data_IF_913035229481
#
_entry.id   IF_913035229481
#
_cell.length_a   1.000
_cell.length_b   1.000
_cell.length_c   1.000
_cell.angle_alpha   90.00
_cell.angle_beta   90.00
_cell.angle_gamma   90.00
#
_symmetry.space_group_name_H-M   'P 1'
#
loop_
_entity.id
_entity.type
_entity.pdbx_description
1 polymer ?
#
# COMPACT_ATOMS: atom_id res chain seq x y z
N UNK A 1 1.53 -15.60 9.90
CA UNK A 1 0.89 -15.34 8.39
C UNK A 1 1.06 -16.36 7.51
N UNK A 2 0.05 -16.87 6.91
CA UNK A 2 -0.42 -18.04 6.00
C UNK A 2 0.72 -17.76 4.81
N UNK A 3 1.91 -19.21 4.79
CA UNK A 3 2.94 -18.45 3.70
C UNK A 3 2.19 -19.22 2.49
N UNK A 4 1.54 -17.69 1.53
CA UNK A 4 1.23 -17.68 0.62
C UNK A 4 1.59 -18.64 -0.75
N UNK A 5 1.52 -19.90 -0.93
CA UNK A 5 2.60 -20.41 -2.19
C UNK A 5 1.86 -19.95 -3.14
N UNK A 6 3.25 -18.87 -3.88
CA UNK A 6 2.80 -18.09 -5.27
C UNK A 6 3.13 -19.46 -6.21
N UNK A 7 2.03 -19.16 -7.12
CA UNK A 7 2.45 -20.57 -8.57
C UNK A 7 3.55 -20.70 -9.52
N UNK A 8 4.19 -19.18 -9.04
CA UNK A 8 5.44 -18.63 -9.86
C UNK A 8 6.49 -18.78 -8.51
N UNK A 9 7.90 -18.74 -9.53
CA UNK A 9 9.19 -18.53 -8.34
C UNK A 9 9.42 -17.11 -8.66
N UNK A 10 9.89 -16.83 -6.89
CA UNK A 10 10.37 -15.43 -7.10
C UNK A 10 11.41 -15.22 -7.52
N UNK A 11 11.58 -14.00 -8.74
CA UNK A 11 13.08 -14.39 -8.86
C UNK A 11 13.90 -13.27 -8.20
N UNK A 12 13.50 -12.37 -7.90
CA UNK A 12 14.11 -10.75 -7.02
C UNK A 12 13.46 -10.89 -5.55
N UNK A 13 14.36 -10.80 -4.63
CA UNK A 13 13.74 -10.29 -3.39
C UNK A 13 14.39 -8.89 -2.90
N UNK A 14 13.39 -7.74 -3.49
CA UNK A 14 14.40 -6.59 -2.90
C UNK A 14 13.96 -5.87 -1.71
N UNK A 15 14.76 -5.21 -1.38
CA UNK A 15 14.68 -5.30 -0.01
C UNK A 15 13.94 -3.81 0.28
N UNK A 16 13.76 -3.00 -1.03
CA UNK A 16 12.79 -1.48 -0.90
C UNK A 16 13.69 -0.31 -0.16
N UNK A 17 12.51 0.38 0.05
CA UNK A 17 12.17 1.44 1.15
C UNK A 17 11.60 0.82 1.83
N UNK A 18 12.27 1.06 3.52
CA UNK A 18 11.49 0.78 4.46
C UNK A 18 11.30 1.56 5.16
N UNK A 19 9.24 2.05 5.24
CA UNK A 19 9.00 3.24 5.88
C UNK A 19 9.42 3.03 7.84
N UNK A 20 9.90 4.13 7.96
CA UNK A 20 10.11 4.45 9.69
C UNK A 20 8.60 5.41 10.31
N UNK A 21 7.62 4.49 10.91
CA UNK A 21 6.88 5.22 11.33
C UNK A 21 7.21 6.10 13.14
N UNK A 22 6.68 6.87 13.13
CA UNK A 22 6.67 8.44 14.09
C UNK A 22 5.43 7.45 15.13
N UNK A 23 6.67 7.79 16.18
CA UNK A 23 5.97 6.73 17.69
C UNK A 23 4.40 7.36 17.61
N UNK A 24 3.99 8.46 17.31
CA UNK A 24 2.22 8.35 17.23
C UNK A 24 1.77 8.56 16.33
N UNK A 25 1.97 7.35 14.69
CA UNK A 25 1.66 6.74 14.51
C UNK A 25 2.14 7.67 12.85
N UNK A 26 1.80 7.70 11.78
CA UNK A 26 2.05 7.91 10.53
C UNK A 26 3.85 7.56 10.20
N UNK A 27 4.25 7.88 8.81
CA UNK A 27 5.19 8.18 8.11
C UNK A 27 6.26 8.88 8.52
N UNK A 28 7.53 8.90 9.28
CA UNK A 28 8.43 9.64 8.82
C UNK A 28 9.14 10.02 7.86
N UNK A 29 8.61 10.74 6.58
CA UNK A 29 9.18 11.05 5.81
C UNK A 29 10.55 11.58 5.44
N UNK A 30 11.11 12.54 6.19
CA UNK A 30 12.59 12.89 6.67
C UNK A 30 13.09 11.85 6.63
N UNK A 31 13.17 10.76 7.57
CA UNK A 31 13.91 9.21 7.97
C UNK A 31 13.74 8.40 6.15
N UNK A 32 12.73 8.67 5.98
CA UNK A 32 12.13 7.90 4.72
C UNK A 32 13.28 8.45 3.44
N UNK A 33 13.37 9.63 3.29
CA UNK A 33 13.76 10.41 2.38
C UNK A 33 15.42 10.51 2.09
N UNK A 34 15.51 10.43 3.42
CA UNK A 34 17.41 9.84 3.41
C UNK A 34 17.90 8.67 3.23
N UNK A 35 16.79 7.79 3.71
CA UNK A 35 17.28 6.34 2.95
C UNK A 35 17.09 5.88 1.50
N UNK A 36 15.94 6.81 1.60
CA UNK A 36 15.76 6.63 -0.25
C UNK A 36 17.27 6.63 -1.55
N UNK A 37 17.95 7.88 -0.46
CA UNK A 37 19.40 8.61 -1.13
C UNK A 37 20.03 7.76 -1.40
N UNK A 38 20.08 6.39 -0.53
CA UNK A 38 21.09 5.24 0.17
C UNK A 38 22.21 5.08 -1.32
N UNK A 39 22.96 5.03 -1.24
CA UNK A 39 23.63 3.90 -2.84
C UNK A 39 23.19 2.45 -3.14
N UNK A 40 23.01 1.92 -1.90
CA UNK A 40 22.30 0.57 -2.10
C UNK A 40 20.63 0.34 -2.80
N UNK A 41 20.07 1.92 -2.64
CA UNK A 41 18.81 1.59 -3.71
C UNK A 41 19.44 2.01 -4.83
N UNK A 42 19.78 3.00 -5.56
CA UNK A 42 20.72 3.19 -6.64
C UNK A 42 20.97 2.10 -7.37
N UNK A 43 21.82 1.05 -6.47
CA UNK A 43 22.38 -0.39 -6.93
C UNK A 43 21.32 -0.95 -7.30
N UNK A 44 20.25 -1.08 -6.23
CA UNK A 44 19.28 -1.88 -6.38
C UNK A 44 18.42 -1.08 -8.17
N UNK A 45 17.86 -0.43 -8.14
CA UNK A 45 17.37 0.28 -8.95
C UNK A 45 17.87 -0.26 -10.51
N UNK A 46 19.73 0.21 -10.39
CA UNK A 46 20.30 -0.43 -11.89
C UNK A 46 20.55 -1.60 -12.32
N UNK A 47 20.42 -2.67 -10.96
CA UNK A 47 20.24 -4.08 -11.46
C UNK A 47 19.48 -4.97 -11.56
N UNK A 48 18.53 -4.39 -11.73
CA UNK A 48 16.68 -4.90 -12.03
C UNK A 48 16.88 -4.99 -13.62
N UNK A 49 16.70 -5.85 -14.17
CA UNK A 49 17.18 -6.19 -15.48
C UNK A 49 15.20 -6.10 -15.96
N UNK A 50 14.71 -4.79 -15.91
CA UNK A 50 13.03 -4.18 -16.55
C UNK A 50 13.25 -4.89 -17.49
N UNK A 51 14.53 -4.77 -18.18
CA UNK A 51 14.15 -5.34 -20.07
C UNK A 51 14.10 -6.45 -20.17
N UNK A 52 14.00 -7.45 -19.51
CA UNK A 52 13.89 -8.57 -20.07
C UNK A 52 12.48 -9.11 -19.83
N UNK A 53 11.52 -8.24 -19.67
CA UNK A 53 10.36 -8.72 -19.35
C UNK A 53 9.44 -7.55 -20.75
N UNK A 54 8.03 -8.16 -20.76
CA UNK A 54 7.24 -8.15 -21.73
C UNK A 54 5.80 -7.21 -21.75
N UNK A 55 5.83 -7.16 -19.96
CA UNK A 55 5.11 -6.06 -19.48
C UNK A 55 5.83 -5.86 -18.09
N UNK A 56 5.51 -5.09 -17.09
CA UNK A 56 5.60 -4.73 -16.06
C UNK A 56 4.82 -4.23 -15.22
N UNK A 57 4.12 -4.72 -14.13
CA UNK A 57 3.41 -4.17 -13.57
C UNK A 57 3.65 -3.88 -11.97
N UNK A 58 2.96 -3.04 -11.73
CA UNK A 58 3.53 -2.09 -9.99
C UNK A 58 2.61 -1.88 -9.19
N UNK A 59 2.89 -2.45 -8.47
CA UNK A 59 1.88 -2.29 -6.80
C UNK A 59 2.71 -0.71 -6.14
N UNK A 60 2.58 0.35 -6.49
CA UNK A 60 3.92 1.48 -5.33
C UNK A 60 4.81 0.90 -5.38
N UNK A 61 5.53 0.05 -5.78
CA UNK A 61 6.94 -0.18 -5.41
C UNK A 61 7.92 0.92 -5.81
N UNK A 62 9.19 1.27 -5.83
CA UNK A 62 10.11 2.10 -5.87
C UNK A 62 11.26 2.00 -6.46
N UNK A 63 11.34 0.71 -6.37
CA UNK A 63 12.91 0.23 -6.82
C UNK A 63 12.42 -0.26 -8.73
N UNK A 64 11.32 -0.90 -8.92
CA UNK A 64 11.09 -0.95 -9.85
C UNK A 64 10.40 0.20 -11.02
N UNK A 65 9.64 0.52 -10.20
CA UNK A 65 9.20 1.91 -11.00
C UNK A 65 10.69 2.68 -11.45
N UNK A 66 11.41 3.69 -10.84
CA UNK A 66 12.63 3.96 -10.92
C UNK A 66 13.66 2.99 -12.25
N UNK A 67 13.63 1.92 -11.70
CA UNK A 67 14.38 1.12 -12.55
C UNK A 67 13.73 1.41 -14.06
N UNK A 68 12.28 0.84 -14.21
CA UNK A 68 12.14 1.56 -15.48
C UNK A 68 11.81 2.67 -16.48
N UNK A 69 11.89 3.79 -15.29
CA UNK A 69 12.04 5.12 -15.41
C UNK A 69 12.98 5.76 -16.05
N UNK A 70 14.15 5.06 -15.60
CA UNK A 70 15.88 5.46 -15.54
C UNK A 70 16.26 4.74 -16.95
N UNK A 71 15.45 3.58 -17.69
CA UNK A 71 15.72 2.27 -18.86
C UNK A 71 14.88 2.77 -19.80
N UNK A 72 13.95 3.94 -19.50
CA UNK A 72 12.65 4.53 -20.48
C UNK A 72 11.89 3.31 -20.90
N UNK A 73 11.50 2.52 -19.98
CA UNK A 73 10.67 0.96 -20.47
C UNK A 73 9.13 1.68 -19.80
N UNK A 74 8.26 1.33 -19.95
CA UNK A 74 6.52 1.24 -19.95
C UNK A 74 6.87 0.49 -18.58
N UNK A 75 5.95 1.07 -17.60
CA UNK A 75 5.37 0.59 -16.30
C UNK A 75 4.49 0.97 -16.21
N UNK A 76 3.09 -0.16 -15.55
CA UNK A 76 2.16 0.31 -15.44
C UNK A 76 1.98 0.24 -14.00
N UNK A 77 1.19 0.96 -13.04
CA UNK A 77 1.19 1.24 -11.79
C UNK A 77 -0.56 0.36 -11.62
N UNK A 78 -0.26 -0.41 -10.88
CA UNK A 78 -2.00 -0.94 -10.35
C UNK A 78 -2.23 -0.84 -8.80
N UNK A 79 -2.99 0.22 -8.52
CA UNK A 79 -2.69 0.38 -7.00
C UNK A 79 -3.30 0.58 -6.51
N UNK A 80 -3.84 1.34 -5.06
CA UNK A 80 -4.40 2.07 -4.25
C UNK A 80 -4.09 3.36 -4.62
N UNK A 81 -2.87 4.02 -4.37
CA UNK A 81 -2.29 5.36 -4.25
C UNK A 81 -2.66 5.97 -5.81
N UNK A 82 -2.67 5.36 -6.62
CA UNK A 82 -3.28 6.11 -8.30
C UNK A 82 -4.41 6.28 -8.22
N UNK A 83 -5.45 5.56 -7.76
CA UNK A 83 -6.63 6.01 -7.10
C UNK A 83 -6.75 7.44 -6.26
N UNK A 84 -5.94 7.68 -5.11
CA UNK A 84 -5.76 8.77 -4.01
C UNK A 84 -6.07 9.68 -5.51
N UNK A 85 -4.78 9.90 -6.30
CA UNK A 85 -3.94 10.75 -7.15
C UNK A 85 -5.29 11.36 -8.19
N UNK A 86 -6.48 10.68 -8.32
CA UNK A 86 -7.22 11.27 -9.34
C UNK A 86 -8.04 12.20 -8.78
N UNK A 87 -8.13 13.17 -9.63
CA UNK A 87 -9.10 14.60 -9.16
C UNK A 87 -10.81 14.55 -8.61
N UNK A 88 -10.93 13.27 -9.39
CA UNK A 88 -12.14 12.97 -8.75
C UNK A 88 -12.76 12.04 -7.44
N UNK A 89 -11.86 11.92 -6.90
CA UNK A 89 -11.84 10.75 -5.88
C UNK A 89 -11.76 11.85 -4.35
N UNK A 90 -12.45 11.80 -3.37
CA UNK A 90 -12.23 12.59 -2.33
C UNK A 90 -11.06 12.71 -1.81
N UNK A 91 -11.11 14.06 -1.43
CA UNK A 91 -9.91 14.53 -1.00
C UNK A 91 -9.93 15.29 0.54
N UNK A 92 -9.11 15.35 1.27
CA UNK A 92 -9.05 15.82 2.90
C UNK A 92 -9.39 17.35 2.74
N UNK A 93 -10.08 17.47 3.76
CA UNK A 93 -10.10 19.11 3.71
C UNK A 93 -8.80 19.96 4.10
N UNK A 94 -7.74 19.12 4.58
CA UNK A 94 -6.41 20.37 4.56
C UNK A 94 -5.58 18.99 3.79
N UNK A 95 -4.80 19.71 2.68
CA UNK A 95 -3.90 19.59 1.82
C UNK A 95 -2.46 18.96 2.24
N UNK A 96 -2.33 18.03 2.30
CA UNK A 96 -0.84 17.47 2.40
C UNK A 96 0.11 17.68 1.09
N UNK A 97 0.58 18.81 1.04
CA UNK A 97 1.27 18.94 -0.24
C UNK A 97 2.21 17.95 -0.18
N UNK A 98 2.97 17.60 1.03
CA UNK A 98 4.26 16.44 0.82
C UNK A 98 3.68 15.22 0.82
N UNK A 99 2.51 15.05 1.34
CA UNK A 99 2.10 13.25 1.07
C UNK A 99 1.92 13.57 -0.71
N UNK A 100 1.16 14.59 -0.87
CA UNK A 100 0.94 14.25 -2.53
C UNK A 100 2.21 14.40 -3.35
N UNK A 101 3.48 15.22 -3.13
CA UNK A 101 4.38 14.96 -3.74
C UNK A 101 5.43 14.08 -3.82
N UNK A 102 5.11 13.26 -2.26
CA UNK A 102 5.77 11.31 -2.40
C UNK A 102 4.74 10.52 -3.11
N UNK A 103 3.26 10.74 -3.32
CA UNK A 103 2.59 9.83 -3.92
C UNK A 103 2.57 9.88 -5.73
N UNK A 104 3.24 11.07 -6.18
CA UNK A 104 3.60 11.97 -7.47
C UNK A 104 4.96 11.12 -7.83
N UNK A 105 6.00 10.97 -6.99
CA UNK A 105 7.58 10.80 -6.93
C UNK A 105 8.00 9.62 -6.74
N UNK A 106 7.70 8.65 -5.42
CA UNK A 106 7.74 7.78 -4.66
C UNK A 106 8.01 6.37 -5.67
N UNK A 107 7.17 6.57 -6.31
CA UNK A 107 7.01 4.90 -7.74
C UNK A 107 6.19 5.67 -8.64
N UNK A 108 6.96 6.13 -9.73
CA UNK A 108 6.54 6.75 -10.90
C UNK A 108 6.53 5.92 -12.08
N UNK A 109 5.23 5.53 -12.96
CA UNK A 109 5.18 4.64 -13.81
C UNK A 109 4.65 5.79 -14.88
N UNK A 110 4.29 4.97 -16.37
CA UNK A 110 4.38 5.90 -17.28
C UNK A 110 2.88 5.09 -17.78
N UNK A 111 2.30 4.76 -17.00
CA UNK A 111 0.70 4.38 -17.38
C UNK A 111 -0.11 4.11 -15.37
N UNK A 112 -1.37 5.01 -15.39
CA UNK A 112 -1.89 4.79 -13.42
C UNK A 112 -3.12 4.37 -13.80
N UNK A 113 -2.87 2.63 -13.43
CA UNK A 113 -4.49 2.28 -13.18
C UNK A 113 -4.73 2.27 -11.26
N UNK A 114 -5.85 2.97 -10.94
CA UNK A 114 -5.99 2.91 -10.21
C UNK A 114 -7.12 2.34 -9.24
N UNK A 115 -7.12 1.44 -8.13
CA UNK A 115 -8.21 0.47 -7.27
C UNK A 115 -8.79 1.24 -6.29
N UNK A 116 -10.00 1.21 -6.16
CA UNK A 116 -11.11 2.32 -5.03
C UNK A 116 -12.52 1.66 -5.10
N UNK A 117 -12.93 1.55 -4.18
CA UNK A 117 -14.39 0.98 -4.00
C UNK A 117 -15.54 1.93 -4.95
N UNK A 118 -15.54 2.91 -5.30
CA UNK A 118 -15.80 3.50 -6.22
C UNK A 118 -15.01 3.79 -7.29
N UNK A 119 -15.07 3.62 -8.79
CA UNK A 119 -14.78 4.08 -10.28
C UNK A 119 -15.04 5.51 -10.38
N UNK A 120 -14.07 6.21 -9.88
CA UNK A 120 -14.62 7.73 -10.08
C UNK A 120 -14.21 8.46 -11.59
N UNK A 121 -12.92 7.32 -11.90
CA UNK A 121 -12.23 7.93 -13.67
C UNK A 121 -12.29 6.61 -13.93
N UNK A 122 -12.28 6.65 -15.68
CA UNK A 122 -12.37 5.25 -16.24
C UNK A 122 -11.30 4.28 -15.93
N UNK A 123 -9.92 4.57 -15.59
CA UNK A 123 -8.56 4.15 -15.23
C UNK A 123 -8.80 3.83 -13.64
N UNK A 124 -9.53 3.91 -13.23
CA UNK A 124 -10.23 3.44 -11.78
C UNK A 124 -10.99 2.44 -11.41
N UNK A 125 -10.42 1.46 -11.31
CA UNK A 125 -11.44 -0.21 -11.06
C UNK A 125 -11.65 -0.20 -9.38
N UNK A 126 -12.85 -1.16 -9.09
CA UNK A 126 -13.07 -1.86 -8.35
C UNK A 126 -11.89 -3.22 -7.67
N UNK A 127 -11.64 -3.08 -6.28
CA UNK A 127 -10.67 -3.74 -5.61
C UNK A 127 -10.58 -4.76 -6.16
N UNK A 128 -9.72 -5.95 -6.34
CA UNK A 128 -9.18 -7.61 -6.72
C UNK A 128 -9.80 -8.14 -5.34
N UNK A 129 -10.46 -8.91 -5.54
CA UNK A 129 -11.41 -9.48 -4.26
C UNK A 129 -11.07 -11.17 -4.38
N UNK A 130 -9.98 -11.72 -4.01
CA UNK A 130 -9.87 -13.26 -3.73
C UNK A 130 -11.33 -14.04 -4.19
N UNK A 131 -11.23 -15.21 -4.84
CA UNK A 131 -12.86 -15.93 -4.95
C UNK A 131 -13.20 -16.57 -4.05
N UNK A 132 -12.16 -16.98 -3.37
CA UNK A 132 -12.36 -17.78 -1.57
C UNK A 132 -13.62 -16.74 -0.80
N UNK A 133 -13.04 -15.46 -0.85
CA UNK A 133 -13.31 -14.18 -0.16
C UNK A 133 -14.74 -13.93 -0.72
N UNK A 134 -14.69 -14.19 -1.83
CA UNK A 134 -16.32 -13.47 -2.86
C UNK A 134 -17.23 -14.33 -2.71
N UNK A 135 -17.18 -15.71 -2.73
CA UNK A 135 -17.85 -16.66 -2.30
C UNK A 135 -17.81 -17.39 -1.21
N UNK A 136 -17.33 -16.19 -0.03
CA UNK A 136 -18.02 -17.27 1.03
C UNK A 136 -18.88 -16.30 2.15
N UNK A 137 -20.15 -17.15 2.17
CA UNK A 137 -21.19 -17.36 2.90
C UNK A 137 -20.60 -16.14 4.06
N UNK A 138 -21.77 -15.17 3.82
CA UNK A 138 -21.91 -14.18 4.77
C UNK A 138 -23.02 -14.40 6.21
N UNK A 139 -22.01 -14.06 7.05
CA UNK A 139 -23.13 -14.09 8.64
C UNK A 139 -23.25 -12.83 8.83
N UNK A 140 -24.44 -12.38 9.76
CA UNK A 140 -24.24 -11.23 10.35
C UNK A 140 -24.09 -11.30 11.82
N UNK A 141 -23.02 -11.16 12.46
CA UNK A 141 -22.85 -11.04 14.22
C UNK A 141 -23.48 -9.87 14.76
N UNK A 142 -23.27 -10.69 16.10
CA UNK A 142 -23.60 -9.32 16.97
C UNK A 142 -22.39 -8.99 17.70
N UNK A 143 -21.20 -8.36 17.00
CA UNK A 143 -20.26 -8.03 17.33
C UNK A 143 -19.76 -6.66 16.02
N UNK A 144 -19.02 -5.63 16.66
CA UNK A 144 -18.18 -5.14 15.35
C UNK A 144 -17.18 -5.23 15.65
N UNK A 145 -16.61 -5.70 14.40
CA UNK A 145 -14.79 -5.93 14.21
C UNK A 145 -13.79 -4.85 14.03
N UNK A 146 -13.06 -4.97 14.68
CA UNK A 146 -12.08 -3.43 14.87
C UNK A 146 -10.92 -4.44 14.40
N UNK A 147 -10.21 -3.69 13.13
CA UNK A 147 -8.66 -3.56 12.47
C UNK A 147 -7.94 -2.43 12.14
N UNK A 148 -7.35 -1.94 13.41
CA UNK A 148 -6.47 -0.71 13.49
C UNK A 148 -5.28 -0.84 13.47
N UNK A 149 -4.30 -1.56 12.73
CA UNK A 149 -2.77 -2.04 12.78
C UNK A 149 -1.60 -1.17 13.41
N UNK A 150 -2.17 0.21 12.95
CA UNK A 150 -1.34 1.15 13.56
C UNK A 150 -1.52 2.28 14.70
N UNK A 151 -2.31 1.34 15.12
CA UNK A 151 -2.96 2.07 17.15
C UNK A 151 -2.15 1.11 17.48
N UNK A 152 -2.05 1.77 19.10
CA UNK A 152 -0.96 1.21 20.05
C UNK A 152 -2.84 0.24 20.54
N UNK A 153 -2.77 -1.31 20.90
CA UNK A 153 -3.59 -2.00 21.38
C UNK A 153 -3.98 -1.86 22.58
N UNK A 154 -2.81 -0.98 23.00
CA UNK A 154 -3.22 -0.43 24.84
C UNK A 154 -3.91 0.83 24.73
N UNK A 155 -4.41 1.62 23.97
CA UNK A 155 -5.34 2.55 23.80
C UNK A 155 -6.20 2.57 22.70
N UNK A 156 -5.96 1.49 21.80
CA UNK A 156 -7.33 0.68 21.54
C UNK A 156 -8.20 0.10 22.52
N UNK A 157 -7.71 -0.68 23.19
CA UNK A 157 -8.64 -1.13 23.81
C UNK A 157 -9.53 -0.32 25.34
N UNK A 158 -8.43 0.45 25.48
CA UNK A 158 -8.71 1.54 26.35
C UNK A 158 -10.00 2.50 26.49
N UNK A 159 -9.74 2.74 24.81
CA UNK A 159 -11.02 3.39 24.60
C UNK A 159 -12.51 2.71 23.94
N UNK A 160 -12.22 1.23 23.43
CA UNK A 160 -13.51 0.65 23.37
C UNK A 160 -14.45 -0.15 24.48
N UNK A 161 -13.47 -0.12 25.85
CA UNK A 161 -14.07 -0.50 27.36
C UNK A 161 -14.43 0.37 27.66
N UNK A 162 -14.62 1.85 26.94
CA UNK A 162 -15.98 2.76 27.73
C UNK A 162 -17.09 2.16 26.93
N UNK A 163 -16.94 1.98 26.11
CA UNK A 163 -18.40 1.35 25.33
C UNK A 163 -18.95 -0.04 26.11
N UNK A 164 -19.14 -0.53 26.85
CA UNK A 164 -19.84 -1.50 27.68
C UNK A 164 -21.10 -1.92 26.93
N UNK A 165 -21.89 -1.60 26.01
CA UNK A 165 -22.98 -2.18 25.71
C UNK A 165 -22.63 -2.90 24.12
N UNK A 166 -21.41 -2.17 23.73
CA UNK A 166 -20.96 -2.94 22.96
C UNK A 166 -20.08 -4.13 22.35
N UNK A 167 -19.91 -5.39 21.49
CA UNK A 167 -19.48 -6.59 21.70
C UNK A 167 -18.67 -5.80 20.74
N UNK A 168 -16.98 -6.24 21.08
CA UNK A 168 -15.89 -5.84 20.26
C UNK A 168 -15.47 -7.08 19.96
N UNK A 169 -14.53 -7.60 18.46
CA UNK A 169 -13.87 -8.28 18.29
C UNK A 169 -12.91 -7.27 17.22
N UNK A 170 -11.80 -7.51 18.26
CA UNK A 170 -10.39 -7.25 17.63
C UNK A 170 -9.35 -7.80 17.35
N UNK A 171 -9.03 -7.38 15.84
CA UNK A 171 -7.71 -8.20 14.98
C UNK A 171 -6.59 -7.20 15.34
N UNK A 172 -5.59 -8.11 16.68
CA UNK A 172 -4.50 -7.29 16.13
C UNK A 172 -3.09 -8.06 15.73
N UNK A 173 -2.01 -7.35 15.44
CA UNK A 173 -0.38 -7.72 14.97
C UNK A 173 0.12 -8.66 16.02
N UNK A 174 0.22 -8.13 17.16
CA UNK A 174 0.62 -8.79 18.92
C UNK A 174 -0.02 -10.23 19.12
N UNK A 175 0.34 -10.90 19.11
CA UNK A 175 -0.24 -12.18 19.63
C UNK A 175 -0.59 -12.08 21.17
N UNK A 176 -1.25 -11.84 22.01
CA UNK A 176 -0.66 -11.70 23.19
C UNK A 176 -1.75 -12.94 23.85
#
# INVERSE_FOLDING_TARGET
QADIKLPYPIKYQLKGLSYKNRKKGGVDVWKTYYKANSMRLQKEIKSIPVEDYDLIINDFEPVTAWACKLKNIPCYSFSHQAAVLSKLAPKPKKTDRMGKWILNNYAPTSHQFGLHFKPYEPNIYTPIIRNDIRSASISKGEHYTVYLPSYSDEKLLKFLSKMKRVKWEVFSKHNT
#
